data_IF_919915300930
#
_entry.id   IF_919915300930
#
_cell.length_a   1.000
_cell.length_b   1.000
_cell.length_c   1.000
_cell.angle_alpha   90.00
_cell.angle_beta   90.00
_cell.angle_gamma   90.00
#
_symmetry.space_group_name_H-M   'P 1'
#
loop_
_entity.id
_entity.type
_entity.pdbx_description
1 polymer ?
#
# COMPACT_ATOMS: atom_id res chain seq x y z
N UNK A 1 -37.32 -35.89 -10.14
CA UNK A 1 -35.71 -36.20 -10.38
C UNK A 1 -34.81 -35.28 -9.61
N UNK A 2 -33.57 -36.13 -9.37
CA UNK A 2 -33.06 -35.43 -8.25
C UNK A 2 -32.03 -33.87 -8.31
N UNK A 3 -32.25 -33.73 -6.95
CA UNK A 3 -30.97 -31.85 -6.86
C UNK A 3 -29.73 -32.28 -6.94
N UNK A 4 -28.37 -30.88 -7.43
CA UNK A 4 -27.30 -31.01 -7.07
C UNK A 4 -26.96 -29.76 -6.52
N UNK A 5 -26.89 -29.44 -5.56
CA UNK A 5 -25.60 -28.78 -4.93
C UNK A 5 -24.12 -29.68 -5.21
N UNK A 6 -23.48 -28.20 -5.79
CA UNK A 6 -21.90 -28.75 -5.50
C UNK A 6 -21.08 -28.34 -4.28
N UNK A 7 -21.11 -28.58 -3.86
CA UNK A 7 -20.21 -28.15 -2.74
C UNK A 7 -18.21 -28.04 -3.34
N UNK A 8 -17.91 -27.45 -3.14
CA UNK A 8 -16.42 -27.25 -3.35
C UNK A 8 -15.61 -27.80 -2.30
N UNK A 9 -15.11 -29.05 -2.58
CA UNK A 9 -14.19 -29.42 -1.60
C UNK A 9 -12.52 -28.89 -1.08
N UNK A 10 -12.32 -29.07 -0.05
CA UNK A 10 -11.74 -28.37 0.59
C UNK A 10 -10.14 -29.56 0.51
N UNK A 11 -9.30 -29.73 0.07
CA UNK A 11 -7.93 -30.60 -0.17
C UNK A 11 -7.76 -30.35 0.86
N UNK A 12 -7.56 -31.84 1.70
CA UNK A 12 -6.94 -31.85 3.45
C UNK A 12 -5.85 -32.85 2.64
N UNK A 13 -4.56 -32.62 2.55
CA UNK A 13 -3.36 -33.23 2.30
C UNK A 13 -2.59 -33.67 3.50
N UNK A 14 -2.93 -34.96 4.09
CA UNK A 14 -2.09 -35.35 5.31
C UNK A 14 -1.19 -36.05 4.88
N UNK A 15 -0.17 -35.68 4.53
CA UNK A 15 1.16 -36.37 4.93
C UNK A 15 1.53 -37.20 6.24
N UNK A 16 1.25 -38.43 6.24
CA UNK A 16 1.73 -39.32 7.08
C UNK A 16 3.27 -39.57 7.48
N UNK A 17 3.72 -39.03 8.70
CA UNK A 17 5.24 -38.92 9.24
C UNK A 17 5.11 -40.55 9.64
N UNK A 18 6.34 -41.32 8.74
CA UNK A 18 6.85 -42.51 9.59
C UNK A 18 7.95 -42.34 10.38
N UNK A 19 8.12 -42.81 11.66
CA UNK A 19 8.68 -42.68 12.68
C UNK A 19 9.63 -43.97 12.56
N UNK A 20 10.71 -43.37 12.98
CA UNK A 20 11.91 -44.94 12.85
C UNK A 20 12.13 -45.18 14.37
N UNK A 21 12.28 -45.62 15.25
CA UNK A 21 12.42 -45.38 16.42
C UNK A 21 13.96 -45.90 16.66
N UNK A 22 14.34 -45.51 17.38
CA UNK A 22 16.22 -45.81 18.18
C UNK A 22 16.12 -44.96 19.33
N UNK A 23 16.23 -45.63 20.33
CA UNK A 23 15.63 -44.70 21.36
C UNK A 23 16.77 -43.83 22.17
N UNK A 24 16.17 -42.95 23.32
CA UNK A 24 16.66 -41.88 24.07
C UNK A 24 15.75 -41.55 24.66
N UNK A 25 15.18 -41.40 25.96
CA UNK A 25 14.09 -40.36 26.42
C UNK A 25 14.76 -39.09 26.55
N UNK A 26 14.63 -38.44 25.82
CA UNK A 26 14.41 -36.78 25.62
C UNK A 26 13.17 -36.18 25.32
N UNK A 27 12.64 -35.01 26.41
CA UNK A 27 11.83 -34.44 26.46
C UNK A 27 11.60 -33.35 24.89
N UNK A 28 10.85 -34.04 23.92
CA UNK A 28 10.46 -33.32 22.97
C UNK A 28 9.60 -32.01 23.38
N UNK A 29 10.24 -30.78 23.76
CA UNK A 29 9.57 -29.51 23.85
C UNK A 29 8.58 -29.33 22.15
N UNK A 30 7.55 -29.19 21.98
CA UNK A 30 7.28 -29.01 20.71
C UNK A 30 7.47 -27.43 20.74
N UNK A 31 9.02 -27.63 19.41
CA UNK A 31 9.10 -25.90 19.09
C UNK A 31 7.76 -25.80 18.12
N UNK A 32 6.81 -24.78 18.70
CA UNK A 32 6.24 -24.02 17.98
C UNK A 32 6.68 -23.15 16.94
N UNK A 33 7.05 -23.94 16.07
CA UNK A 33 7.78 -23.12 14.81
C UNK A 33 6.15 -22.08 14.01
N UNK A 34 6.43 -20.53 14.23
CA UNK A 34 5.76 -19.83 14.29
C UNK A 34 6.22 -19.63 12.52
N UNK A 35 4.96 -20.65 11.45
CA UNK A 35 5.15 -20.10 9.96
C UNK A 35 4.13 -19.20 10.15
N UNK A 36 4.29 -17.74 10.01
CA UNK A 36 3.70 -16.62 9.52
C UNK A 36 3.48 -16.92 8.10
N UNK A 37 2.41 -17.73 7.85
CA UNK A 37 2.05 -17.76 6.36
C UNK A 37 0.60 -16.46 6.12
N UNK A 38 1.02 -15.27 6.65
CA UNK A 38 0.56 -14.60 6.44
C UNK A 38 0.68 -13.93 5.35
N UNK A 39 -0.04 -13.30 4.60
CA UNK A 39 0.45 -12.62 3.06
C UNK A 39 0.96 -11.42 3.81
N UNK A 40 1.98 -10.73 3.36
CA UNK A 40 2.45 -9.88 3.59
C UNK A 40 1.38 -8.33 3.40
N UNK A 41 1.41 -8.25 4.85
CA UNK A 41 0.44 -7.07 5.36
C UNK A 41 0.80 -5.73 4.64
N UNK A 42 0.05 -5.52 3.03
CA UNK A 42 0.17 -4.47 2.57
C UNK A 42 -0.36 -3.03 3.33
N UNK A 43 0.16 -1.80 3.17
CA UNK A 43 0.17 -0.99 3.76
C UNK A 43 -0.56 0.43 3.24
N UNK A 44 -1.69 1.43 3.02
CA UNK A 44 -1.91 2.67 2.65
C UNK A 44 -1.18 3.50 3.77
N UNK A 45 -0.65 4.41 2.75
CA UNK A 45 0.02 5.34 3.71
C UNK A 45 -0.35 6.88 2.81
N UNK A 46 -1.47 7.70 3.87
CA UNK A 46 -2.08 8.67 3.31
C UNK A 46 -1.52 9.83 3.76
N UNK A 47 -0.90 11.41 3.51
CA UNK A 47 -1.26 12.42 3.90
C UNK A 47 0.14 12.48 5.19
N UNK A 48 -0.28 12.45 6.26
CA UNK A 48 0.77 13.04 7.09
C UNK A 48 1.42 11.34 7.75
N UNK A 49 0.96 10.44 7.74
CA UNK A 49 1.30 9.61 7.73
C UNK A 49 2.70 8.93 7.25
N UNK A 50 2.88 9.58 5.46
CA UNK A 50 3.89 9.48 4.97
C UNK A 50 5.38 10.33 5.73
N UNK A 51 4.76 11.10 6.33
CA UNK A 51 5.41 11.86 7.09
C UNK A 51 6.39 11.56 8.80
N UNK A 52 5.49 10.01 9.30
CA UNK A 52 5.51 9.69 10.22
C UNK A 52 7.53 9.19 10.60
N UNK A 53 7.66 9.02 12.01
CA UNK A 53 8.74 8.29 12.03
C UNK A 53 10.05 8.68 11.45
N UNK A 54 10.42 9.91 11.48
CA UNK A 54 11.25 10.59 10.55
C UNK A 54 12.81 9.81 11.04
N UNK A 55 13.13 9.12 11.95
CA UNK A 55 14.16 8.40 12.67
C UNK A 55 14.37 7.06 12.59
N UNK A 56 13.18 6.73 12.11
CA UNK A 56 13.08 5.11 11.83
C UNK A 56 13.08 4.57 10.43
N UNK A 57 13.96 3.81 9.65
CA UNK A 57 14.87 3.66 8.21
C UNK A 57 14.05 2.81 7.58
N UNK A 58 13.10 1.70 8.33
CA UNK A 58 12.38 1.60 7.95
C UNK A 58 11.27 1.89 7.55
N UNK A 59 10.87 2.74 8.00
CA UNK A 59 9.07 3.80 7.84
C UNK A 59 9.84 4.26 6.47
N UNK A 60 11.42 5.14 6.23
CA UNK A 60 11.67 5.64 5.17
C UNK A 60 11.78 4.44 3.92
N UNK A 61 12.45 3.59 4.23
CA UNK A 61 12.04 2.58 3.30
C UNK A 61 11.10 2.33 2.82
N UNK A 62 9.94 2.04 3.44
CA UNK A 62 8.18 1.62 2.73
C UNK A 62 7.47 3.10 2.22
N UNK A 63 7.67 4.11 2.41
CA UNK A 63 7.58 5.29 1.69
C UNK A 63 8.45 5.86 0.67
N UNK A 64 9.67 5.20 0.83
CA UNK A 64 10.57 5.49 -0.22
C UNK A 64 10.83 7.02 -0.43
N UNK A 65 10.95 7.53 0.53
CA UNK A 65 11.60 8.97 0.59
C UNK A 65 12.55 9.14 1.99
N UNK A 66 13.94 9.24 2.11
CA UNK A 66 14.65 8.99 2.88
C UNK A 66 14.67 10.30 3.78
N UNK A 67 14.99 11.80 3.33
CA UNK A 67 14.63 12.87 4.12
C UNK A 67 13.76 13.56 3.66
N UNK A 68 12.49 13.61 4.88
CA UNK A 68 11.15 14.22 5.04
C UNK A 68 11.13 15.09 5.72
N UNK A 69 11.93 16.38 5.45
CA UNK A 69 12.31 17.43 5.80
C UNK A 69 10.85 17.93 4.71
N UNK A 70 10.08 19.21 5.19
CA UNK A 70 9.14 19.52 4.06
C UNK A 70 8.91 20.52 4.54
N UNK A 71 8.46 21.30 3.71
CA UNK A 71 7.47 22.79 3.56
C UNK A 71 6.16 22.01 3.43
N UNK A 72 4.68 22.53 4.25
CA UNK A 72 3.44 22.59 4.02
C UNK A 72 2.53 23.84 3.28
N UNK A 73 2.14 23.93 3.15
CA UNK A 73 1.40 24.94 1.93
C UNK A 73 -0.84 24.27 2.00
N UNK A 74 -1.52 24.84 3.06
CA UNK A 74 -2.71 24.31 3.40
C UNK A 74 -3.52 25.10 2.09
N UNK A 75 -4.97 24.90 1.68
CA UNK A 75 -5.91 25.28 0.87
C UNK A 75 -5.22 25.72 -0.75
N UNK A 76 -4.25 24.96 -1.45
CA UNK A 76 -3.98 24.75 -2.69
C UNK A 76 -4.77 24.06 -3.86
N UNK A 77 -5.15 24.87 -4.62
CA UNK A 77 -5.79 23.92 -5.73
C UNK A 77 -4.72 23.26 -6.61
N UNK A 78 -4.95 22.02 -6.96
CA UNK A 78 -3.98 21.41 -7.42
C UNK A 78 -4.54 20.71 -8.74
N UNK A 79 -4.27 20.41 -10.03
CA UNK A 79 -4.27 20.11 -10.84
C UNK A 79 -3.72 18.51 -11.00
N UNK A 80 -4.16 17.55 -10.74
CA UNK A 80 -3.78 16.46 -10.50
C UNK A 80 -3.65 15.50 -12.05
N UNK A 81 -2.32 15.11 -12.21
CA UNK A 81 -1.98 14.40 -13.72
C UNK A 81 -1.77 12.98 -13.64
N UNK A 82 -2.63 12.13 -14.30
CA UNK A 82 -2.42 10.63 -14.68
C UNK A 82 -0.91 10.66 -15.14
N UNK A 83 -0.28 10.36 -14.06
CA UNK A 83 1.81 9.79 -14.71
C UNK A 83 1.44 8.29 -15.14
N UNK A 84 0.48 7.23 -14.46
CA UNK A 84 0.65 5.86 -15.34
C UNK A 84 -0.93 5.12 -15.40
N UNK A 85 -1.27 5.37 -16.84
CA UNK A 85 -2.22 5.29 -16.87
C UNK A 85 -2.69 3.60 -17.22
N UNK A 86 -1.72 2.68 -16.95
CA UNK A 86 -1.61 1.00 -16.93
C UNK A 86 -2.23 0.42 -16.06
N UNK A 87 -1.63 1.36 -15.00
CA UNK A 87 -1.50 0.26 -13.26
C UNK A 87 -3.21 0.87 -12.95
N UNK A 88 -3.57 -0.46 -11.76
CA UNK A 88 -4.67 -0.60 -11.56
C UNK A 88 -5.45 0.60 -10.92
N UNK A 89 -4.79 1.25 -10.20
CA UNK A 89 -5.28 2.44 -9.12
C UNK A 89 -5.80 3.77 -10.10
N UNK A 90 -4.89 3.60 -11.15
CA UNK A 90 -5.15 4.58 -12.29
C UNK A 90 -5.52 4.37 -13.56
N UNK A 91 -5.83 3.51 -13.55
CA UNK A 91 -6.50 2.85 -14.90
C UNK A 91 -7.88 3.68 -15.19
N UNK A 92 -8.30 3.79 -16.20
CA UNK A 92 -9.71 4.56 -16.78
C UNK A 92 -9.71 5.35 -16.27
N UNK A 93 -8.95 6.59 -15.34
CA UNK A 93 -8.74 7.64 -15.12
C UNK A 93 -8.73 8.85 -15.61
N UNK A 94 -9.19 9.41 -15.32
CA UNK A 94 -8.39 11.52 -16.06
C UNK A 94 -7.91 12.20 -14.97
N UNK A 95 -7.71 13.35 -15.49
CA UNK A 95 -6.69 14.53 -14.68
C UNK A 95 -7.93 14.75 -13.94
N UNK A 96 -7.51 15.50 -12.57
CA UNK A 96 -9.06 16.33 -11.94
C UNK A 96 -7.97 17.69 -11.42
N UNK A 97 -8.90 18.12 -10.83
CA UNK A 97 -8.55 19.28 -10.08
C UNK A 97 -9.49 19.15 -8.72
N UNK A 98 -8.39 19.15 -7.25
CA UNK A 98 -8.52 19.57 -6.28
C UNK A 98 -7.95 20.64 -5.04
N UNK A 99 -8.78 21.45 -4.11
CA UNK A 99 -8.37 21.75 -2.73
C UNK A 99 -7.84 20.52 -2.01
N UNK A 100 -6.20 21.07 -1.71
CA UNK A 100 -5.89 20.17 -0.63
C UNK A 100 -4.58 20.91 0.26
N UNK A 101 -3.52 20.45 0.96
CA UNK A 101 -2.56 20.51 1.74
C UNK A 101 -2.10 20.35 0.57
N UNK A 102 -0.10 20.71 0.52
CA UNK A 102 0.84 20.24 -0.10
C UNK A 102 2.02 20.23 0.60
N UNK A 103 2.69 19.49 0.08
CA UNK A 103 4.27 19.07 0.33
C UNK A 103 5.22 19.52 -0.41
N UNK A 104 6.45 20.41 -0.14
CA UNK A 104 7.67 20.68 -0.55
C UNK A 104 8.45 20.01 0.41
N UNK A 105 8.46 18.53 -0.41
CA UNK A 105 9.78 17.66 0.34
C UNK A 105 10.00 17.04 -1.14
N UNK A 106 11.12 16.19 -0.89
CA UNK A 106 11.74 15.15 -1.62
C UNK A 106 10.90 14.47 -2.37
N UNK A 107 11.22 13.93 -3.62
CA UNK A 107 10.51 12.89 -4.82
C UNK A 107 10.75 11.95 -4.38
N UNK A 108 10.08 10.51 -4.31
CA UNK A 108 9.81 9.10 -3.94
C UNK A 108 11.02 8.55 -4.50
N UNK A 109 11.71 7.95 -4.42
CA UNK A 109 12.55 6.97 -5.09
C UNK A 109 12.72 6.14 -6.21
N UNK A 110 13.63 6.32 -7.13
CA UNK A 110 13.55 5.32 -8.70
C UNK A 110 12.67 4.22 -8.66
N UNK A 111 12.83 3.73 -7.55
CA UNK A 111 11.86 1.91 -6.82
C UNK A 111 10.42 2.51 -6.96
N UNK A 112 10.07 3.78 -6.80
CA UNK A 112 8.71 4.45 -6.56
C UNK A 112 7.99 3.85 -8.47
N UNK A 113 6.87 3.30 -8.40
CA UNK A 113 5.59 3.75 -9.75
C UNK A 113 5.26 5.13 -9.51
N UNK A 114 4.91 6.01 -9.88
CA UNK A 114 4.12 7.05 -9.41
C UNK A 114 3.44 7.32 -10.45
N UNK A 115 2.36 7.12 -9.90
CA UNK A 115 0.78 7.05 -10.43
C UNK A 115 0.21 8.33 -10.61
N UNK A 116 0.38 9.20 -9.99
CA UNK A 116 -0.25 10.77 -10.18
C UNK A 116 0.61 11.72 -9.70
N UNK A 117 0.58 12.75 -10.64
CA UNK A 117 1.29 14.07 -9.99
C UNK A 117 0.61 15.46 -10.07
N UNK A 118 1.86 16.51 -9.90
CA UNK A 118 1.19 17.68 -10.42
C UNK A 118 2.12 18.81 -10.27
N UNK A 119 1.84 19.69 -11.44
CA UNK A 119 3.43 20.48 -11.64
C UNK A 119 2.62 21.60 -10.75
N UNK A 120 2.94 21.96 -9.52
CA UNK A 120 2.61 23.19 -8.90
C UNK A 120 3.42 23.53 -7.65
N UNK A 121 3.81 24.79 -7.75
CA UNK A 121 5.17 25.80 -7.43
C UNK A 121 5.25 25.24 -6.08
N UNK A 122 4.30 25.48 -5.44
CA UNK A 122 4.32 24.93 -3.79
C UNK A 122 4.13 23.49 -3.62
N UNK A 123 4.38 21.93 -4.41
CA UNK A 123 4.32 20.94 -4.35
C UNK A 123 5.13 20.30 -4.99
N UNK A 124 5.79 19.34 -4.24
CA UNK A 124 6.28 18.15 -4.80
C UNK A 124 5.63 17.46 -6.10
N UNK A 125 6.54 16.70 -7.40
CA UNK A 125 5.91 17.13 -8.35
C UNK A 125 4.88 15.29 -8.24
N UNK A 126 5.28 14.13 -7.15
CA UNK A 126 5.14 13.43 -7.36
C UNK A 126 3.62 13.34 -6.00
N UNK A 127 2.34 13.00 -6.59
CA UNK A 127 1.58 12.99 -5.45
C UNK A 127 1.19 11.71 -4.94
N UNK A 128 0.62 10.54 -5.65
CA UNK A 128 0.89 9.07 -5.64
C UNK A 128 1.44 8.25 -6.11
N UNK A 129 2.02 7.59 -5.06
CA UNK A 129 2.99 6.27 -5.74
C UNK A 129 2.57 4.64 -4.88
N UNK A 130 2.75 4.00 -5.84
CA UNK A 130 3.12 2.54 -5.85
C UNK A 130 4.26 2.19 -5.26
N UNK A 131 5.08 1.27 -4.30
CA UNK A 131 6.07 0.41 -3.96
C UNK A 131 5.69 -0.56 -3.25
N UNK A 132 6.96 -1.61 -3.91
CA UNK A 132 7.16 -2.81 -2.54
C UNK A 132 8.30 -2.76 -2.02
N UNK A 133 7.51 -2.95 -0.48
CA UNK A 133 8.46 -3.18 0.55
C UNK A 133 8.42 -4.92 0.88
N UNK A 134 9.58 -5.26 0.75
CA UNK A 134 9.71 -6.88 1.00
C UNK A 134 8.79 -7.26 -0.52
N UNK A 135 7.95 -7.92 0.00
CA UNK A 135 6.56 -8.23 -0.82
C UNK A 135 5.41 -8.05 -0.48
N UNK A 136 5.53 -6.68 0.32
CA UNK A 136 3.99 -5.76 0.83
C UNK A 136 3.79 -4.77 0.01
N UNK A 137 2.30 -4.56 -0.71
CA UNK A 137 2.11 -3.64 -1.52
C UNK A 137 1.87 -2.47 -0.37
N UNK A 138 2.60 -1.25 -0.75
CA UNK A 138 2.65 -0.18 -0.43
C UNK A 138 2.04 1.16 -1.07
N UNK A 139 1.13 1.62 -0.87
CA UNK A 139 0.42 2.55 -1.57
C UNK A 139 0.68 4.11 -1.16
N UNK A 140 1.19 5.06 -1.42
CA UNK A 140 0.92 6.28 -0.69
C UNK A 140 0.49 7.42 -1.29
N UNK A 141 0.39 8.04 -0.56
CA UNK A 141 -0.73 8.97 -1.42
C UNK A 141 -0.89 10.70 -0.40
N UNK A 142 0.05 11.14 -0.71
CA UNK A 142 0.42 13.15 -0.08
C UNK A 142 -0.67 13.58 0.17
N UNK A 143 -1.98 13.44 -0.47
CA UNK A 143 -3.50 14.04 -0.21
C UNK A 143 -4.02 13.60 1.17
N UNK A 144 -4.54 14.52 1.01
CA UNK A 144 -6.30 14.14 2.00
C UNK A 144 -6.15 14.76 3.48
N UNK A 145 -5.93 16.30 3.58
CA UNK A 145 -5.62 17.18 4.41
C UNK A 145 -7.34 17.18 5.31
N UNK A 146 -8.08 17.09 4.59
CA UNK A 146 -9.43 18.15 5.76
C UNK A 146 -10.65 17.87 4.68
N UNK A 147 -11.96 18.31 4.73
CA UNK A 147 -12.87 17.73 4.37
C UNK A 147 -13.31 18.33 3.19
N UNK A 148 -12.33 19.42 2.36
CA UNK A 148 -12.47 19.91 1.50
C UNK A 148 -11.86 19.03 0.04
N UNK A 149 -11.05 18.44 0.33
CA UNK A 149 -10.21 17.19 -0.57
C UNK A 149 -10.68 15.89 -0.41
N UNK A 150 -11.35 15.71 1.21
CA UNK A 150 -12.42 14.60 0.86
C UNK A 150 -13.89 14.31 0.12
N UNK A 151 -14.13 15.93 -0.27
CA UNK A 151 -15.46 15.68 -0.73
C UNK A 151 -15.37 15.73 -1.96
N UNK A 152 -13.86 15.76 -2.58
CA UNK A 152 -13.39 15.70 -4.12
C UNK A 152 -14.03 13.88 -4.48
N UNK A 153 -14.59 13.80 -5.62
CA UNK A 153 -14.66 12.29 -5.70
C UNK A 153 -13.46 11.71 -6.30
N UNK A 154 -13.13 12.19 -6.96
CA UNK A 154 -11.70 11.80 -7.56
C UNK A 154 -10.70 11.29 -6.28
N UNK A 155 -10.52 12.27 -5.35
CA UNK A 155 -9.89 11.65 -4.16
C UNK A 155 -10.17 10.62 -3.53
N UNK A 156 -11.26 10.36 -3.18
CA UNK A 156 -12.24 9.17 -2.50
C UNK A 156 -12.11 8.09 -3.87
N UNK A 157 -12.04 7.71 -4.71
CA UNK A 157 -12.10 6.82 -5.33
C UNK A 157 -10.51 6.82 -5.64
N UNK A 158 -9.74 7.28 -5.41
CA UNK A 158 -8.04 7.17 -5.61
C UNK A 158 -7.85 6.67 -4.06
N UNK A 159 -8.39 6.84 -3.21
CA UNK A 159 -8.20 6.18 -1.98
C UNK A 159 -8.70 4.66 -1.89
N UNK A 160 -9.95 4.62 -2.85
CA UNK A 160 -10.60 3.12 -2.65
C UNK A 160 -9.92 2.03 -3.54
N UNK A 161 -9.05 2.39 -4.45
CA UNK A 161 -8.59 2.01 -5.57
C UNK A 161 -7.17 1.72 -5.00
N UNK A 162 -6.65 2.29 -3.90
CA UNK A 162 -5.09 2.04 -3.45
C UNK A 162 -5.57 1.39 -2.41
N UNK A 163 -6.34 1.51 -1.64
CA UNK A 163 -6.97 -0.01 -0.70
C UNK A 163 -7.18 -1.67 -1.60
N UNK A 164 -7.90 -0.98 -2.78
CA UNK A 164 -8.08 -2.53 -3.41
C UNK A 164 -7.04 -3.06 -3.86
N UNK A 165 -6.13 -2.33 -4.52
CA UNK A 165 -4.42 -2.91 -4.90
C UNK A 165 -3.72 -3.00 -3.79
N UNK A 166 -3.47 -2.51 -2.98
CA UNK A 166 -3.02 -2.97 -1.36
C UNK A 166 -3.64 -4.29 -1.35
N UNK A 167 -4.74 -4.84 -1.13
CA UNK A 167 -5.09 -5.62 -0.49
C UNK A 167 -5.87 -6.65 -1.38
N UNK A 168 -4.90 -6.46 -3.03
CA UNK A 168 -4.38 -7.67 -4.25
C UNK A 168 -6.20 -7.88 -4.68
N UNK A 169 -7.68 -6.92 -4.78
CA UNK A 169 -8.58 -6.83 -5.24
C UNK A 169 -8.15 -6.64 -6.86
N UNK A 170 -7.87 -5.66 -7.32
CA UNK A 170 -7.52 -5.47 -8.40
C UNK A 170 -5.87 -5.06 -8.73
#
# INVERSE_FOLDING_TARGET
MRRAHSERRAIRTVRRLTTKTLGTEGFVVPSVSFHWRTPEQSIVLLHHSILAYPQWPVWSEMVGIQDRSFGHHPEQTLRVEIADPDHPVTKDRNAWEMADETYMMDEPGVDSEILLTADHPRSMGAIAWARMHRRARVFCFQSGHDNLTWANPDFGETVLRGIQWAAQRI
#
